data_IF_740160354641
#
_entry.id   IF_740160354641
#
_cell.length_a   1.000
_cell.length_b   1.000
_cell.length_c   1.000
_cell.angle_alpha   90.00
_cell.angle_beta   90.00
_cell.angle_gamma   90.00
#
_symmetry.space_group_name_H-M   'P 1'
#
loop_
_entity.id
_entity.type
_entity.pdbx_description
1 polymer ?
#
# COMPACT_ATOMS: atom_id res chain seq x y z
N UNK A 1 5.41 6.86 -34.53
CA UNK A 1 5.22 5.65 -32.74
C UNK A 1 6.34 6.34 -32.29
N UNK A 2 5.78 6.51 -31.25
CA UNK A 2 6.10 6.95 -29.76
C UNK A 2 6.84 5.98 -29.35
N UNK A 3 8.08 6.40 -28.91
CA UNK A 3 9.41 5.71 -28.69
C UNK A 3 8.77 5.47 -27.09
N UNK A 4 8.02 4.34 -26.49
CA UNK A 4 7.95 3.89 -25.14
C UNK A 4 9.90 3.49 -24.34
N UNK A 5 10.26 4.21 -23.67
CA UNK A 5 11.79 4.11 -23.02
C UNK A 5 11.75 2.70 -22.45
N UNK A 6 12.62 1.68 -22.48
CA UNK A 6 12.45 0.28 -22.10
C UNK A 6 12.92 0.62 -20.68
N UNK A 7 12.19 -0.69 -19.58
CA UNK A 7 12.26 -0.66 -18.19
C UNK A 7 13.38 -0.58 -17.46
N UNK A 8 15.02 -0.70 -18.27
CA UNK A 8 15.83 -0.87 -18.05
C UNK A 8 16.28 0.66 -16.76
N UNK A 9 15.69 2.00 -17.06
CA UNK A 9 16.40 3.00 -16.47
C UNK A 9 15.21 3.86 -15.48
N UNK A 10 14.36 2.59 -14.93
CA UNK A 10 13.58 3.08 -13.53
C UNK A 10 14.12 2.47 -12.09
N UNK A 11 15.25 3.58 -11.28
CA UNK A 11 15.70 2.78 -10.08
C UNK A 11 14.40 2.62 -9.43
N UNK A 12 13.54 1.65 -9.57
CA UNK A 12 12.43 1.20 -8.78
C UNK A 12 13.04 1.71 -6.86
N UNK A 13 12.32 2.73 -6.00
CA UNK A 13 12.55 2.83 -5.02
C UNK A 13 12.45 1.49 -4.20
N UNK A 14 13.78 0.89 -3.43
CA UNK A 14 13.34 0.01 -2.57
C UNK A 14 12.34 -0.18 -1.53
N UNK A 15 11.78 -0.57 -1.34
CA UNK A 15 10.64 -1.02 -0.38
C UNK A 15 10.58 -1.47 0.66
N UNK A 16 11.51 -0.78 1.72
CA UNK A 16 12.15 -0.98 2.93
C UNK A 16 11.12 -1.50 4.16
N UNK A 17 10.17 -1.10 3.71
CA UNK A 17 9.17 -1.46 5.19
C UNK A 17 8.71 -3.12 4.70
N UNK A 18 8.97 -3.89 3.91
CA UNK A 18 8.45 -5.14 3.49
C UNK A 18 9.91 -5.91 3.51
N UNK A 19 10.98 -5.42 4.34
CA UNK A 19 12.39 -6.21 3.86
C UNK A 19 12.50 -6.08 5.44
N UNK A 20 12.26 -5.92 6.28
CA UNK A 20 12.50 -5.40 7.74
C UNK A 20 12.23 -6.33 8.81
N UNK A 21 12.70 -6.62 9.67
CA UNK A 21 12.04 -7.46 11.19
C UNK A 21 11.22 -8.17 10.84
N UNK A 22 10.17 -8.60 11.84
CA UNK A 22 9.24 -9.45 11.73
C UNK A 22 7.99 -9.57 10.76
N UNK A 23 7.82 -10.54 10.06
CA UNK A 23 6.18 -10.53 9.26
C UNK A 23 5.41 -9.92 10.46
N UNK A 24 4.47 -9.07 10.45
CA UNK A 24 3.47 -8.51 11.06
C UNK A 24 2.60 -9.55 12.37
N UNK A 25 2.59 -9.54 12.74
CA UNK A 25 1.16 -10.34 14.03
C UNK A 25 2.07 -11.56 14.09
N UNK A 26 3.14 -12.04 13.59
CA UNK A 26 3.69 -13.27 13.51
C UNK A 26 5.49 -13.39 13.97
N UNK A 27 5.78 -14.98 14.58
CA UNK A 27 7.47 -14.97 15.22
C UNK A 27 8.42 -15.16 13.61
N UNK A 28 7.90 -14.91 12.57
CA UNK A 28 8.57 -15.31 11.05
C UNK A 28 9.38 -13.82 10.92
N UNK A 29 10.71 -14.37 10.90
CA UNK A 29 11.55 -13.11 10.14
C UNK A 29 11.76 -13.34 9.05
N UNK A 30 11.84 -11.96 8.28
CA UNK A 30 11.86 -12.32 6.99
C UNK A 30 13.63 -11.92 6.73
N UNK A 31 13.52 -13.12 5.74
CA UNK A 31 15.04 -13.51 5.08
C UNK A 31 15.27 -12.07 4.74
N UNK A 32 16.78 -11.06 5.67
CA UNK A 32 17.27 -10.12 5.22
C UNK A 32 17.86 -10.17 4.23
N UNK A 33 17.61 -9.09 2.77
CA UNK A 33 18.19 -8.66 1.92
C UNK A 33 19.05 -7.64 1.99
N UNK A 34 19.88 -7.29 0.95
CA UNK A 34 20.77 -6.22 1.06
C UNK A 34 19.70 -5.47 -0.21
N UNK A 35 20.45 -4.31 -0.47
CA UNK A 35 19.45 -3.11 -1.19
C UNK A 35 19.72 -3.85 -2.52
N UNK A 36 20.95 -4.32 -3.46
CA UNK A 36 21.70 -5.39 -4.44
C UNK A 36 21.03 -6.13 -4.57
N UNK A 37 20.29 -6.87 -3.60
CA UNK A 37 19.87 -8.26 -3.69
C UNK A 37 18.00 -8.56 -3.81
N UNK A 38 17.35 -6.99 -4.07
CA UNK A 38 16.15 -6.76 -4.08
C UNK A 38 15.28 -7.18 -5.41
N UNK A 39 16.01 -6.28 -6.71
CA UNK A 39 15.92 -6.62 -7.97
C UNK A 39 15.55 -7.75 -8.53
N UNK A 40 14.57 -8.48 -9.35
CA UNK A 40 14.14 -9.86 -9.82
C UNK A 40 15.67 -9.99 -10.84
N UNK A 41 16.13 -8.88 -11.12
CA UNK A 41 17.13 -8.86 -12.45
C UNK A 41 18.39 -9.31 -11.96
N UNK A 42 18.50 -9.23 -10.40
CA UNK A 42 20.20 -10.16 -9.94
C UNK A 42 19.90 -11.24 -10.23
N UNK A 43 20.83 -12.17 -10.46
CA UNK A 43 20.26 -13.57 -10.46
C UNK A 43 21.25 -14.56 -9.13
N UNK A 44 19.89 -14.78 -8.32
CA UNK A 44 19.81 -15.35 -7.01
C UNK A 44 19.34 -16.65 -7.45
N UNK A 45 19.79 -17.90 -7.59
CA UNK A 45 19.37 -18.90 -8.77
C UNK A 45 19.71 -20.04 -7.23
N UNK A 46 20.20 -19.60 -6.13
CA UNK A 46 20.56 -19.98 -5.26
C UNK A 46 19.29 -19.87 -4.32
N UNK A 47 18.16 -19.35 -4.36
CA UNK A 47 17.09 -18.91 -3.52
C UNK A 47 16.00 -19.46 -4.28
N UNK A 48 14.91 -20.10 -3.91
CA UNK A 48 13.75 -20.26 -4.24
C UNK A 48 12.98 -19.15 -4.83
N UNK A 49 12.03 -19.25 -5.43
CA UNK A 49 11.50 -18.20 -6.29
C UNK A 49 10.15 -18.93 -6.41
N UNK A 50 8.87 -17.87 -5.39
CA UNK A 50 7.68 -18.25 -5.26
C UNK A 50 7.19 -17.44 -6.03
N UNK A 51 6.01 -17.60 -7.13
CA UNK A 51 5.31 -17.27 -7.62
C UNK A 51 3.48 -16.95 -7.06
N UNK A 52 3.24 -15.51 -7.46
CA UNK A 52 3.71 -14.73 -8.42
C UNK A 52 4.89 -13.66 -7.93
N UNK A 53 5.66 -13.07 -8.82
CA UNK A 53 6.20 -12.02 -8.25
C UNK A 53 5.72 -10.93 -7.43
N UNK A 54 6.77 -10.23 -6.53
CA UNK A 54 6.00 -9.05 -6.39
C UNK A 54 6.95 -8.18 -7.67
N UNK A 55 6.14 -6.91 -7.72
CA UNK A 55 6.68 -6.20 -8.92
C UNK A 55 7.51 -5.09 -8.38
N UNK A 56 7.98 -5.11 -7.49
CA UNK A 56 8.91 -3.91 -6.65
C UNK A 56 10.56 -4.94 -6.40
N UNK A 57 10.00 -5.94 -6.36
CA UNK A 57 11.69 -6.96 -6.34
C UNK A 57 11.54 -7.75 -5.11
N UNK A 58 12.02 -8.58 -4.47
CA UNK A 58 12.62 -9.71 -3.21
C UNK A 58 11.89 -8.99 -2.35
N UNK A 59 11.10 -9.61 -1.36
CA UNK A 59 10.62 -9.16 0.31
C UNK A 59 11.09 -9.76 1.12
N UNK A 60 12.18 -10.73 1.07
CA UNK A 60 13.01 -11.78 1.81
C UNK A 60 11.64 -12.74 2.75
N UNK A 61 10.69 -12.93 1.89
CA UNK A 61 9.02 -13.85 2.64
C UNK A 61 8.23 -14.24 1.13
N UNK A 62 7.87 -15.06 1.39
CA UNK A 62 7.53 -16.56 0.95
C UNK A 62 6.03 -16.49 0.99
N UNK A 63 4.90 -17.18 0.67
CA UNK A 63 3.38 -17.55 0.97
C UNK A 63 2.54 -15.90 0.41
N UNK A 64 1.57 -16.65 1.01
CA UNK A 64 0.27 -15.38 0.84
C UNK A 64 0.02 -14.94 1.75
N UNK A 65 0.59 -14.69 3.41
CA UNK A 65 0.80 -14.07 4.30
C UNK A 65 -1.02 -13.77 4.80
N UNK A 66 -1.30 -12.79 5.18
CA UNK A 66 -2.37 -12.74 5.65
C UNK A 66 -3.81 -11.95 4.77
N UNK A 67 -3.03 -11.75 3.27
CA UNK A 67 -3.60 -11.31 1.91
C UNK A 67 -4.86 -12.18 1.90
N UNK A 68 -5.86 -11.53 1.31
CA UNK A 68 -7.13 -12.34 0.85
C UNK A 68 -6.96 -12.91 -0.80
N UNK A 69 -6.09 -12.99 -1.04
CA UNK A 69 -5.70 -13.00 -2.70
C UNK A 69 -3.62 -12.97 -3.19
N UNK A 70 -3.42 -14.24 -3.12
CA UNK A 70 -2.23 -14.19 -4.00
C UNK A 70 -1.98 -12.95 -5.05
N UNK A 71 -0.96 -12.22 -5.40
CA UNK A 71 -0.73 -11.01 -6.24
C UNK A 71 -1.54 -9.80 -5.53
N UNK A 72 -1.87 -8.93 -6.55
CA UNK A 72 -2.23 -7.68 -6.31
C UNK A 72 -3.45 -7.51 -5.22
N UNK A 73 -3.60 -7.14 -3.79
CA UNK A 73 -4.76 -6.27 -3.68
C UNK A 73 -5.05 -4.95 -3.42
N UNK A 74 -6.55 -5.09 -3.75
CA UNK A 74 -6.72 -3.43 -3.68
C UNK A 74 -7.69 -2.77 -2.30
N UNK A 75 -6.65 -1.78 -2.36
CA UNK A 75 -7.63 -1.27 -1.07
C UNK A 75 -8.21 0.00 -1.69
N UNK A 76 -8.89 1.06 -1.07
CA UNK A 76 -9.31 2.26 -1.58
C UNK A 76 -9.54 2.85 -0.93
N UNK A 77 -8.93 4.08 -0.64
CA UNK A 77 -9.03 5.29 0.64
C UNK A 77 -9.63 6.40 -0.29
N UNK A 78 -10.68 7.10 0.84
CA UNK A 78 -11.27 8.32 0.51
C UNK A 78 -10.94 9.85 0.74
N UNK A 79 -10.46 10.52 0.81
CA UNK A 79 -9.72 11.67 1.27
C UNK A 79 -11.26 12.71 0.56
N UNK A 80 -12.17 13.10 1.79
CA UNK A 80 -12.67 13.93 1.41
C UNK A 80 -12.36 15.47 2.61
N UNK A 81 -12.17 16.42 1.60
CA UNK A 81 -11.36 17.42 1.98
C UNK A 81 -12.14 19.06 1.59
N UNK A 82 -11.99 20.31 2.65
CA UNK A 82 -12.81 20.92 2.36
C UNK A 82 -11.47 22.10 2.57
N UNK A 83 -11.22 23.62 1.21
CA UNK A 83 -10.89 24.72 1.72
C UNK A 83 -11.28 24.76 2.77
N UNK A 84 -10.19 25.98 3.39
CA UNK A 84 -10.64 26.78 4.85
C UNK A 84 -10.76 28.50 4.62
N UNK A 85 -10.51 28.59 3.24
CA UNK A 85 -10.20 29.92 2.89
C UNK A 85 -9.14 30.78 3.47
N UNK A 86 -8.24 29.84 4.70
CA UNK A 86 -7.16 30.84 5.25
C UNK A 86 -5.57 30.17 4.55
N UNK A 87 -4.70 31.05 4.65
CA UNK A 87 -3.58 30.63 4.15
C UNK A 87 -2.07 31.02 5.09
N UNK A 88 -1.59 29.95 5.33
CA UNK A 88 -0.16 30.35 6.28
C UNK A 88 1.07 30.30 5.20
N UNK A 89 1.54 31.39 5.34
CA UNK A 89 3.06 31.23 4.31
C UNK A 89 2.60 31.30 2.78
N UNK A 90 1.27 31.73 2.88
CA UNK A 90 1.18 32.02 0.74
C UNK A 90 0.56 30.92 0.37
N UNK A 91 0.07 29.54 1.58
CA UNK A 91 -0.42 28.32 0.92
C UNK A 91 -1.58 28.12 1.71
N UNK A 92 -1.95 28.16 1.30
CA UNK A 92 -3.76 27.73 1.08
C UNK A 92 -4.22 26.63 2.11
N UNK A 93 -4.89 26.55 3.08
CA UNK A 93 -4.84 25.48 4.29
C UNK A 93 -5.93 24.44 3.99
N UNK A 94 -5.99 23.32 3.65
CA UNK A 94 -7.30 22.47 3.57
C UNK A 94 -7.58 21.65 4.74
N UNK A 95 -8.77 21.38 4.99
CA UNK A 95 -9.26 19.84 6.38
C UNK A 95 -9.54 19.00 5.69
N UNK A 96 -9.58 18.01 5.98
CA UNK A 96 -10.08 16.72 5.51
C UNK A 96 -10.29 15.53 6.64
N UNK A 97 -11.05 14.70 6.38
CA UNK A 97 -12.19 14.02 7.41
C UNK A 97 -11.33 12.67 7.72
N UNK A 98 -10.93 12.13 8.88
CA UNK A 98 -10.34 10.82 9.11
C UNK A 98 -11.11 10.19 10.08
N UNK A 99 -11.01 8.95 10.18
CA UNK A 99 -11.65 7.62 10.68
C UNK A 99 -11.03 7.77 12.44
N UNK A 100 -11.02 7.94 13.53
CA UNK A 100 -10.24 7.43 14.60
C UNK A 100 -10.41 5.92 14.93
N UNK A 101 -9.49 5.58 15.26
CA UNK A 101 -9.64 3.88 15.26
C UNK A 101 -10.28 3.33 16.55
N UNK A 102 -10.53 2.16 17.06
CA UNK A 102 -11.51 2.20 17.94
C UNK A 102 -10.63 1.71 18.51
N UNK A 103 -9.48 1.01 18.38
CA UNK A 103 -8.67 -0.23 18.94
C UNK A 103 -7.22 0.78 19.22
N UNK A 104 -7.26 1.51 18.75
CA UNK A 104 -5.46 1.77 18.33
C UNK A 104 -5.74 3.70 17.91
N UNK A 105 -4.41 4.57 19.01
CA UNK A 105 -4.37 5.68 18.91
C UNK A 105 -4.72 6.61 18.31
N UNK A 106 -4.14 5.54 17.08
CA UNK A 106 -3.91 6.50 15.60
C UNK A 106 -5.71 6.96 14.85
N UNK A 107 -5.03 7.76 13.80
CA UNK A 107 -6.44 7.83 12.83
C UNK A 107 -6.25 7.14 11.68
N UNK A 108 -6.86 7.13 10.81
CA UNK A 108 -6.64 6.56 9.52
C UNK A 108 -7.65 7.05 8.55
N UNK A 109 -7.27 6.99 7.13
CA UNK A 109 -8.23 7.39 6.23
C UNK A 109 -9.21 5.89 6.00
N UNK A 110 -10.40 6.95 5.70
CA UNK A 110 -11.83 6.03 5.49
C UNK A 110 -11.00 4.71 4.22
N UNK A 111 -11.27 3.50 4.21
CA UNK A 111 -10.82 2.77 3.59
C UNK A 111 -10.94 1.61 3.35
N UNK A 112 -11.90 0.98 2.32
CA UNK A 112 -12.19 -0.24 2.08
C UNK A 112 -11.06 -1.20 1.39
N UNK A 113 -11.26 -2.38 1.94
CA UNK A 113 -10.57 -3.98 0.84
C UNK A 113 -11.49 -3.65 0.14
N UNK A 114 -11.34 -3.69 -1.97
CA UNK A 114 -11.81 -3.65 -2.87
C UNK A 114 -11.39 -4.97 -3.66
N UNK A 115 -12.09 -4.95 -5.09
CA UNK A 115 -11.71 -6.03 -5.49
C UNK A 115 -11.28 -5.61 -6.66
N UNK A 116 -10.79 -4.59 -7.17
CA UNK A 116 -10.10 -3.56 -8.33
C UNK A 116 -10.39 -2.14 -8.16
N UNK A 117 -10.16 -1.51 -9.29
CA UNK A 117 -9.94 0.18 -8.82
C UNK A 117 -11.83 0.43 -9.65
N UNK A 118 -12.53 -0.16 -9.98
CA UNK A 118 -13.76 0.25 -10.12
C UNK A 118 -14.19 1.41 -9.33
N UNK A 119 -15.91 1.97 -10.12
CA UNK A 119 -16.37 3.10 -9.48
C UNK A 119 -17.25 2.17 -7.77
N UNK A 120 -17.60 0.91 -8.14
CA UNK A 120 -17.86 0.36 -6.88
C UNK A 120 -17.48 0.45 -5.81
N UNK A 121 -16.31 0.42 -5.82
CA UNK A 121 -14.87 0.32 -4.93
C UNK A 121 -15.30 1.60 -4.26
N UNK A 122 -15.23 2.68 -5.13
CA UNK A 122 -15.81 4.10 -4.24
C UNK A 122 -17.01 3.81 -3.53
N UNK A 123 -18.25 3.58 -4.25
CA UNK A 123 -19.44 4.19 -3.60
C UNK A 123 -19.29 3.14 -2.61
N UNK A 124 -18.79 1.61 -2.30
CA UNK A 124 -18.52 0.64 -0.86
C UNK A 124 -17.65 1.58 -0.01
N UNK A 125 -16.77 2.29 0.03
CA UNK A 125 -15.64 2.94 0.78
C UNK A 125 -16.93 4.23 1.11
N UNK A 126 -17.45 5.09 0.64
CA UNK A 126 -18.06 5.80 0.89
C UNK A 126 -19.18 5.37 2.00
N UNK A 127 -20.21 3.88 1.46
CA UNK A 127 -21.60 3.87 1.90
C UNK A 127 -20.80 3.63 3.44
N UNK A 128 -20.10 2.81 3.53
CA UNK A 128 -18.93 2.07 4.67
C UNK A 128 -18.45 3.40 5.73
N UNK A 129 -17.70 4.14 5.22
CA UNK A 129 -17.88 5.25 6.24
C UNK A 129 -18.80 6.24 6.34
N UNK A 130 -19.86 6.60 5.81
CA UNK A 130 -21.31 7.12 5.91
C UNK A 130 -22.08 6.34 7.17
N UNK A 131 -22.57 4.95 7.26
CA UNK A 131 -22.67 4.06 7.87
C UNK A 131 -22.16 4.40 9.80
N UNK A 132 -20.18 4.69 9.31
CA UNK A 132 -19.78 4.96 10.46
C UNK A 132 -20.09 5.75 11.33
N UNK A 133 -20.48 7.23 10.71
CA UNK A 133 -20.83 8.46 11.08
C UNK A 133 -22.04 8.24 11.30
N UNK A 134 -23.28 7.94 11.15
CA UNK A 134 -24.63 8.11 11.43
C UNK A 134 -25.30 6.49 12.55
N UNK A 135 -24.05 5.45 12.83
CA UNK A 135 -24.60 4.35 13.91
C UNK A 135 -24.07 4.91 15.13
N UNK A 136 -23.16 6.58 15.15
CA UNK A 136 -22.95 6.89 16.33
C UNK A 136 -23.96 7.93 16.89
#
# INVERSE_FOLDING_TARGET
>A
MLNRPSIKEFFLPIHRFCLKGFYPGTSTKHQQRDDEQVPWTVDLSKYSVYYPLNPLGRTGSCGRGELKRWTVNYQTHLVIMCSTNDTIAGKEIFKYMMEKSKNNSYYRLPSTWTTGTNTDAIKKTLKRFLLNIYQT
#
